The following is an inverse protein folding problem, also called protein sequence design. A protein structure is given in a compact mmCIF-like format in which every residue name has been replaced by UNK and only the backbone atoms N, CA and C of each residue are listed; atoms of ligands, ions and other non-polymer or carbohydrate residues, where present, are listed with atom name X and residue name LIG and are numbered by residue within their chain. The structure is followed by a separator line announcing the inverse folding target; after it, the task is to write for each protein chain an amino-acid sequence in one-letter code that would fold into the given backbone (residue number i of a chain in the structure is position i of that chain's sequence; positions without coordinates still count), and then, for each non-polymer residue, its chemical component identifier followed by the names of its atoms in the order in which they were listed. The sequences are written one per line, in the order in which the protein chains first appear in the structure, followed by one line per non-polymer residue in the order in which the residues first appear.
data_IF_064534553117
#
_entry.id   IF_064534553117
#
_cell.length_a   1.000
_cell.length_b   1.000
_cell.length_c   1.000
_cell.angle_alpha   90.00
_cell.angle_beta   90.00
_cell.angle_gamma   90.00
#
_symmetry.space_group_name_H-M   'P 1'
#
loop_
_entity.id
_entity.type
_entity.pdbx_description
1 polymer ?
#
# COMPACT_ATOMS: atom_id res chain seq x y z
N UNK A 1 4.33 1.36 -11.07
CA UNK A 1 5.91 1.87 -11.26
C UNK A 1 6.83 0.35 -11.67
N UNK A 2 7.96 0.73 -12.12
CA UNK A 2 9.09 -0.29 -12.34
C UNK A 2 10.42 0.14 -11.94
N UNK A 3 11.12 -0.47 -11.09
CA UNK A 3 12.27 -0.28 -10.61
C UNK A 3 13.45 -1.13 -11.70
N UNK A 4 14.13 -0.39 -12.26
CA UNK A 4 15.50 -0.21 -12.97
C UNK A 4 16.47 -1.28 -11.92
N UNK A 5 17.27 -1.47 -12.76
CA UNK A 5 17.92 -2.87 -11.55
C UNK A 5 19.08 -1.84 -11.00
N UNK A 6 19.54 -0.55 -11.59
CA UNK A 6 20.12 0.37 -11.40
C UNK A 6 19.96 1.40 -10.31
N UNK A 7 18.40 1.80 -10.13
CA UNK A 7 17.79 2.25 -9.43
C UNK A 7 17.71 2.44 -7.78
N UNK A 8 18.26 3.08 -6.98
CA UNK A 8 18.00 2.95 -5.70
C UNK A 8 16.52 3.75 -5.23
N UNK A 9 15.42 2.84 -4.87
CA UNK A 9 14.77 3.71 -4.46
C UNK A 9 14.44 3.61 -2.66
N UNK A 10 13.66 4.97 -2.21
CA UNK A 10 13.80 4.93 -0.78
C UNK A 10 12.41 5.25 -0.69
N UNK A 11 11.64 4.70 -0.08
CA UNK A 11 10.39 5.37 0.69
C UNK A 11 10.65 5.05 2.25
N UNK A 12 9.38 5.82 2.65
CA UNK A 12 8.86 5.60 4.37
C UNK A 12 7.40 4.73 4.22
N UNK A 13 7.56 3.91 4.86
CA UNK A 13 6.08 2.94 4.86
C UNK A 13 4.82 4.26 5.60
N UNK A 14 3.89 3.87 4.83
CA UNK A 14 2.89 4.68 5.51
C UNK A 14 2.09 3.30 6.52
N UNK A 15 2.48 2.06 6.68
CA UNK A 15 1.69 0.94 7.64
C UNK A 15 3.17 -0.10 8.14
N UNK A 16 2.46 -0.81 8.82
CA UNK A 16 2.95 -1.67 9.59
C UNK A 16 2.16 -3.45 9.27
N UNK A 17 3.66 -4.18 9.24
CA UNK A 17 3.01 -5.39 8.99
C UNK A 17 4.26 -6.31 9.86
N UNK A 18 3.87 -7.25 10.54
CA UNK A 18 3.92 -8.36 10.91
C UNK A 18 4.47 -9.50 9.89
N UNK A 19 5.21 -10.13 9.87
CA UNK A 19 5.49 -11.60 8.57
C UNK A 19 4.80 -12.50 8.83
N UNK A 20 4.13 -13.20 7.95
CA UNK A 20 2.94 -13.94 7.83
C UNK A 20 4.29 -15.15 7.43
N UNK A 21 5.02 -14.66 6.76
CA UNK A 21 6.11 -16.04 6.63
C UNK A 21 7.50 -16.08 6.42
N UNK A 22 8.55 -16.84 6.35
CA UNK A 22 9.87 -16.70 6.51
C UNK A 22 10.40 -15.42 5.77
N UNK A 23 9.95 -15.34 4.48
CA UNK A 23 10.50 -14.50 3.75
C UNK A 23 10.02 -13.28 3.89
N UNK A 24 9.33 -12.63 4.29
CA UNK A 24 8.14 -11.70 4.84
C UNK A 24 9.27 -10.54 5.29
N UNK A 25 9.20 -9.07 5.06
CA UNK A 25 9.94 -8.27 5.82
C UNK A 25 8.94 -7.48 6.75
N UNK A 26 9.55 -7.60 8.13
CA UNK A 26 8.62 -7.00 9.15
C UNK A 26 9.11 -5.39 9.17
N UNK A 27 8.14 -4.48 9.18
CA UNK A 27 8.41 -3.22 8.96
C UNK A 27 7.04 -2.44 9.96
N UNK A 28 7.77 -1.38 10.10
CA UNK A 28 7.23 -0.60 11.06
C UNK A 28 6.31 1.02 10.56
N UNK A 29 5.62 1.48 10.77
CA UNK A 29 4.75 2.86 10.56
C UNK A 29 5.98 3.84 10.76
N UNK A 30 6.37 4.16 9.26
CA UNK A 30 7.19 5.89 9.09
C UNK A 30 8.90 4.39 9.37
N UNK A 31 8.97 3.45 9.16
CA UNK A 31 10.61 2.74 8.40
C UNK A 31 10.58 3.63 7.01
N UNK A 32 12.21 3.93 7.06
CA UNK A 32 12.42 3.89 5.74
C UNK A 32 13.28 2.77 5.19
N UNK A 33 12.61 2.40 3.89
CA UNK A 33 12.56 1.16 3.55
C UNK A 33 13.21 1.08 1.75
N UNK A 34 14.41 0.53 1.74
CA UNK A 34 15.72 0.66 0.52
C UNK A 34 14.78 -0.59 -0.61
N UNK A 35 13.87 0.03 -1.62
CA UNK A 35 13.43 -0.98 -2.48
C UNK A 35 14.81 -1.74 -3.06
N UNK A 36 14.77 -3.00 -3.96
CA UNK A 36 15.46 -3.69 -4.62
C UNK A 36 15.40 -4.08 -6.04
N UNK A 37 14.26 -5.09 -5.93
CA UNK A 37 12.92 -6.08 -6.96
C UNK A 37 12.07 -5.76 -6.62
N UNK A 38 11.56 -5.61 -7.91
CA UNK A 38 9.63 -5.88 -7.56
C UNK A 38 9.56 -7.28 -8.63
N UNK A 39 8.51 -7.64 -8.23
CA UNK A 39 7.74 -8.76 -9.10
C UNK A 39 6.39 -8.59 -9.17
N UNK A 40 5.71 -8.64 -10.92
CA UNK A 40 4.68 -8.50 -11.43
C UNK A 40 3.72 -8.68 -10.49
N UNK A 41 3.85 -9.61 -9.64
CA UNK A 41 2.51 -10.44 -8.62
C UNK A 41 2.66 -9.45 -7.55
N UNK A 42 2.56 -8.07 -7.75
CA UNK A 42 2.12 -6.96 -6.60
C UNK A 42 3.27 -7.26 -5.57
N UNK A 43 3.90 -7.94 -5.39
CA UNK A 43 5.36 -7.62 -4.15
C UNK A 43 6.66 -7.39 -4.59
N UNK A 44 7.56 -6.79 -3.83
CA UNK A 44 8.60 -6.33 -3.39
C UNK A 44 9.59 -6.45 -2.62
N UNK A 45 10.94 -6.50 -3.09
CA UNK A 45 12.22 -7.02 -2.15
C UNK A 45 12.53 -6.07 -1.71
N UNK A 46 12.52 -5.38 -0.53
CA UNK A 46 13.14 -4.39 0.32
C UNK A 46 14.09 -4.51 1.45
N UNK A 47 14.85 -3.74 2.50
CA UNK A 47 15.37 -3.61 3.50
C UNK A 47 15.00 -2.60 4.03
N UNK A 48 14.90 -2.83 5.66
CA UNK A 48 15.26 -1.36 5.94
C UNK A 48 16.10 -0.64 6.36
N UNK A 49 16.61 0.57 6.03
CA UNK A 49 17.47 1.13 5.95
C UNK A 49 17.92 1.45 7.73
N UNK A 50 17.48 0.91 8.51
CA UNK A 50 17.84 1.70 9.51
C UNK A 50 19.14 0.23 9.98
N UNK A 51 18.72 -1.15 9.53
CA UNK A 51 19.83 -2.03 9.37
C UNK A 51 20.10 -2.60 8.13
N UNK A 52 21.09 -1.64 8.18
CA UNK A 52 22.26 -1.68 7.06
C UNK A 52 22.61 -3.17 6.63
N UNK A 53 23.11 -3.93 7.72
CA UNK A 53 23.07 -5.47 7.30
C UNK A 53 22.11 -6.84 7.59
N UNK A 54 20.92 -5.99 7.89
CA UNK A 54 19.67 -6.80 8.27
C UNK A 54 19.33 -7.70 6.92
N UNK A 55 18.21 -8.31 7.16
CA UNK A 55 17.69 -9.56 6.26
C UNK A 55 17.05 -8.26 5.25
N UNK A 56 17.24 -8.90 4.03
CA UNK A 56 16.29 -8.55 2.68
C UNK A 56 14.91 -9.17 3.17
N UNK A 57 13.77 -8.86 2.82
CA UNK A 57 12.58 -9.45 2.71
C UNK A 57 11.25 -9.31 1.75
N UNK A 58 10.50 -9.72 1.54
CA UNK A 58 9.10 -9.63 0.50
C UNK A 58 8.14 -9.09 1.29
N UNK A 59 7.70 -8.01 0.57
CA UNK A 59 6.68 -7.22 1.11
C UNK A 59 5.54 -7.09 0.20
N UNK A 60 4.07 -7.02 0.21
CA UNK A 60 3.39 -6.64 -0.86
C UNK A 60 3.65 -4.96 -1.08
N UNK A 61 3.28 -4.26 -2.51
CA UNK A 61 3.71 -2.94 -2.93
C UNK A 61 2.52 -2.31 -2.06
N UNK A 62 1.15 -2.74 -2.06
CA UNK A 62 0.13 -2.19 -1.47
C UNK A 62 0.37 -1.48 -0.03
N UNK A 63 1.25 -1.95 0.94
CA UNK A 63 1.51 -1.47 2.09
C UNK A 63 2.58 -0.30 1.78
N UNK A 64 3.36 0.35 0.72
CA UNK A 64 3.90 1.08 0.32
C UNK A 64 3.81 2.27 0.13
N UNK A 65 2.20 2.49 -0.27
CA UNK A 65 1.47 3.01 -0.68
C UNK A 65 -0.11 4.09 0.11
N UNK A 66 0.12 5.14 0.37
CA UNK A 66 -1.27 6.08 0.26
C UNK A 66 -1.70 6.32 -0.87
N UNK A 67 -3.18 6.15 -0.85
CA UNK A 67 -4.28 6.01 -1.82
C UNK A 67 -4.81 7.27 -1.61
N UNK A 68 -4.67 8.14 -2.70
CA UNK A 68 -6.01 9.25 -2.78
C UNK A 68 -6.66 8.65 -3.83
N UNK A 69 -8.17 9.22 -2.50
CA UNK A 69 -9.40 9.20 -3.13
C UNK A 69 -9.64 10.31 -4.76
N UNK A 70 -9.47 9.88 -5.91
CA UNK A 70 -9.84 10.50 -6.91
C UNK A 70 -11.31 10.36 -7.70
N UNK A 71 -11.81 9.56 -6.63
CA UNK A 71 -13.33 9.23 -7.59
C UNK A 71 -14.55 8.80 -6.05
N UNK A 72 -15.38 9.58 -5.87
CA UNK A 72 -16.39 9.81 -4.98
C UNK A 72 -17.38 8.25 -4.79
N UNK A 73 -17.46 7.68 -4.18
CA UNK A 73 -17.65 6.16 -3.73
C UNK A 73 -18.91 6.01 -2.73
N UNK A 74 -19.77 5.85 -3.04
CA UNK A 74 -21.09 5.44 -1.57
C UNK A 74 -21.70 4.46 -2.36
N UNK A 75 -21.32 3.03 -1.29
CA UNK A 75 -22.39 2.14 -0.74
C UNK A 75 -24.04 2.03 -1.46
N UNK A 76 -24.41 1.26 -2.22
CA UNK A 76 -25.72 1.53 -2.48
C UNK A 76 -26.58 0.49 -1.01
N UNK A 77 -27.53 1.22 -0.57
CA UNK A 77 -28.34 0.39 0.92
C UNK A 77 -28.67 -0.97 0.05
N UNK A 78 -29.10 -1.04 -1.33
CA UNK A 78 -29.65 -2.39 -1.76
C UNK A 78 -28.90 -3.21 -1.58
N UNK A 79 -27.96 -3.49 -1.58
CA UNK A 79 -26.69 -4.36 -1.77
C UNK A 79 -26.63 -5.14 -0.43
N UNK A 80 -25.96 -6.36 -0.83
CA UNK A 80 -26.13 -7.42 0.56
C UNK A 80 -24.88 -6.84 1.05
N UNK A 81 -24.69 -6.72 3.08
CA UNK A 81 -23.68 -6.40 3.27
C UNK A 81 -23.36 -5.30 3.10
N UNK A 82 -24.36 -4.26 2.65
CA UNK A 82 -23.57 -2.24 2.74
C UNK A 82 -23.11 -1.87 3.59
N UNK A 83 -23.16 -2.44 4.66
CA UNK A 83 -22.33 -1.82 6.14
C UNK A 83 -20.92 -2.06 6.12
N UNK A 84 -20.36 -3.24 5.33
CA UNK A 84 -18.90 -3.56 5.36
C UNK A 84 -18.38 -3.15 3.95
N UNK A 85 -19.26 -1.75 3.30
CA UNK A 85 -18.43 -1.24 2.41
C UNK A 85 -18.11 0.37 2.80
N UNK A 86 -16.88 1.01 2.48
CA UNK A 86 -16.57 2.12 3.30
C UNK A 86 -16.74 3.29 2.32
N UNK A 87 -17.67 4.19 2.28
CA UNK A 87 -18.07 5.76 1.24
C UNK A 87 -16.56 6.16 1.64
N UNK A 88 -16.28 7.00 0.20
CA UNK A 88 -15.36 7.58 -0.34
C UNK A 88 -15.31 8.86 -0.83
N UNK A 89 -14.87 9.73 -0.11
CA UNK A 89 -14.78 11.33 -0.49
C UNK A 89 -13.66 12.19 -1.34
N UNK A 90 -13.42 12.68 -2.50
CA UNK A 90 -12.54 13.45 -3.22
C UNK A 90 -12.06 13.65 -2.25
N UNK A 91 -10.80 13.48 -2.49
CA UNK A 91 -9.40 13.79 -1.36
C UNK A 91 -9.04 13.06 0.02
N UNK A 92 -9.95 12.23 0.10
CA UNK A 92 -9.29 11.41 1.29
C UNK A 92 -8.38 10.38 0.76
N UNK A 93 -7.42 10.56 2.41
CA UNK A 93 -6.48 9.39 1.88
C UNK A 93 -6.84 8.01 2.11
N UNK A 94 -6.47 7.06 1.96
CA UNK A 94 -6.30 5.27 2.39
C UNK A 94 -5.50 4.56 2.47
N UNK A 95 -5.69 3.68 3.25
CA UNK A 95 -4.23 2.59 3.43
C UNK A 95 -5.04 1.39 2.42
N UNK A 96 -4.66 0.91 1.22
CA UNK A 96 -5.24 -0.70 1.25
C UNK A 96 -4.21 -1.37 1.79
N UNK A 97 -5.17 -2.24 2.76
CA UNK A 97 -4.79 -3.69 2.99
C UNK A 97 -4.43 -4.74 2.62
N UNK A 98 -5.62 -4.79 1.70
CA UNK A 98 -5.95 -6.13 0.62
C UNK A 98 -7.02 -5.98 -0.43
N UNK A 99 -6.07 -6.30 -1.43
CA UNK A 99 -6.78 -6.36 -2.76
C UNK A 99 -7.59 -7.59 -3.01
N UNK A 100 -8.43 -7.79 -3.77
CA UNK A 100 -9.16 -8.62 -3.48
C UNK A 100 -8.92 -9.43 -4.89
N UNK A 101 -8.87 -11.09 -5.49
CA UNK A 101 -9.19 -11.63 -6.67
C UNK A 101 -10.30 -12.15 -7.37
N UNK A 102 -10.32 -12.92 -8.36
CA UNK A 102 -10.99 -13.70 -8.95
C UNK A 102 -12.47 -12.39 -9.07
N UNK A 103 -13.50 -12.92 -8.66
CA UNK A 103 -15.05 -11.84 -9.24
C UNK A 103 -14.63 -10.47 -8.70
N UNK A 104 -14.29 -10.70 -7.31
CA UNK A 104 -14.00 -9.39 -6.76
C UNK A 104 -12.39 -8.84 -6.94
N UNK A 105 -12.27 -8.74 -8.71
CA UNK A 105 -10.87 -7.99 -9.35
C UNK A 105 -11.77 -6.57 -9.06
N UNK A 106 -10.58 -5.68 -8.61
CA UNK A 106 -10.87 -4.44 -8.63
C UNK A 106 -11.31 -3.60 -7.01
N UNK A 107 -11.36 -4.78 -6.51
CA UNK A 107 -12.02 -4.25 -4.84
C UNK A 107 -10.49 -4.72 -4.29
N UNK A 108 -10.94 -3.84 -2.97
CA UNK A 108 -10.18 -3.63 -1.77
C UNK A 108 -10.74 -3.36 -0.71
N UNK A 109 -10.01 -3.91 0.57
CA UNK A 109 -10.71 -3.39 1.54
C UNK A 109 -9.03 -3.14 2.12
N UNK A 110 -9.22 -1.41 2.88
CA UNK A 110 -8.45 -0.83 3.21
C UNK A 110 -9.28 0.47 4.22
N UNK A 111 -8.21 0.93 4.97
CA UNK A 111 -8.91 2.34 6.06
C UNK A 111 -8.26 3.27 5.97
N UNK A 112 -9.33 3.80 5.88
CA UNK A 112 -8.56 5.67 6.13
C UNK A 112 -7.52 6.25 6.77
N UNK A 113 -6.35 6.66 6.03
CA UNK A 113 -5.44 7.38 6.53
C UNK A 113 -5.35 8.71 7.19
N UNK A 114 -4.72 8.66 8.41
CA UNK A 114 -4.74 10.02 9.18
C UNK A 114 -5.13 9.89 10.42
N UNK A 115 -6.15 11.15 11.17
CA UNK A 115 -7.07 11.30 12.24
C UNK A 115 -8.27 10.87 12.03
N UNK A 116 -8.68 10.23 10.46
CA UNK A 116 -10.13 9.96 10.43
C UNK A 116 -9.92 8.16 10.74
N UNK A 117 -11.47 7.96 11.30
CA UNK A 117 -11.42 6.48 11.64
C UNK A 117 -12.04 5.76 10.14
N UNK A 118 -11.98 4.95 10.22
CA UNK A 118 -12.87 3.85 9.32
C UNK A 118 -12.02 2.48 8.23
N UNK A 119 -13.00 1.63 8.10
CA UNK A 119 -12.42 0.54 7.26
C UNK A 119 -13.61 -0.37 6.61
N UNK A 120 -13.34 -0.49 5.40
CA UNK A 120 -14.28 -1.58 4.64
C UNK A 120 -13.74 -1.71 3.33
N UNK A 121 -14.49 -2.34 2.82
CA UNK A 121 -14.68 -2.56 0.78
C UNK A 121 -14.72 -1.12 0.51
N UNK A 122 -14.12 -0.84 -0.80
CA UNK A 122 -14.15 0.21 -1.84
C UNK A 122 -13.60 -0.31 -3.00
N UNK A 123 -13.95 0.25 -4.14
CA UNK A 123 -13.65 -0.04 -5.43
C UNK A 123 -12.07 0.54 -5.68
N UNK A 124 -11.12 -0.11 -5.86
CA UNK A 124 -9.63 0.53 -6.72
C UNK A 124 -9.41 1.58 -7.26
N UNK A 125 -10.30 1.50 -8.62
CA UNK A 125 -10.74 2.83 -9.50
C UNK A 125 -11.13 3.88 -9.04
N UNK A 126 -11.72 3.80 -7.75
CA UNK A 126 -11.94 5.05 -6.93
C UNK A 126 -10.50 5.95 -6.17
N UNK A 127 -9.60 4.96 -6.18
CA UNK A 127 -8.09 5.95 -5.38
C UNK A 127 -7.21 5.58 -6.61
N UNK A 128 -6.41 6.65 -6.48
CA UNK A 128 -4.58 6.68 -7.23
C UNK A 128 -3.46 6.31 -5.73
N UNK A 129 -2.54 5.33 -6.65
CA UNK A 129 -1.51 5.23 -5.10
C UNK A 129 -0.34 6.33 -5.08
N UNK A 130 -0.45 6.76 -4.22
CA UNK A 130 0.86 7.77 -3.97
C UNK A 130 2.53 6.58 -3.12
N UNK A 131 3.25 7.24 -3.33
CA UNK A 131 4.40 6.54 -2.49
C UNK A 131 5.21 7.55 -1.72
N UNK A 132 5.37 7.79 -0.32
CA UNK A 132 6.46 8.47 0.33
C UNK A 132 7.66 8.11 0.04
N UNK A 133 8.67 9.06 -1.24
CA UNK A 133 9.63 8.98 -1.07
C UNK A 133 10.70 9.50 0.00
N UNK A 134 11.74 8.99 0.71
CA UNK A 134 12.22 9.50 1.51
C UNK A 134 13.71 10.47 1.36
N UNK A 135 13.80 10.55 -0.21
CA UNK A 135 14.82 11.15 -0.83
C UNK A 135 14.80 11.19 -2.31
N UNK A 136 15.10 12.37 -2.81
CA UNK A 136 14.94 12.38 -4.42
C UNK A 136 15.73 11.30 -4.73
N UNK A 137 15.43 10.98 -6.11
CA UNK A 137 16.03 10.10 -6.94
C UNK A 137 16.93 10.82 -7.40
N UNK A 138 18.25 10.79 -6.86
CA UNK A 138 19.46 11.31 -7.66
C UNK A 138 20.03 10.37 -9.16
N UNK A 139 19.59 11.45 -9.86
CA UNK A 139 20.15 11.19 -11.14
C UNK A 139 21.79 11.08 -11.27
N UNK A 140 22.35 9.68 -10.82
CA UNK A 140 24.03 10.16 -11.40
C UNK A 140 24.30 10.08 -12.72
#
# INVERSE_FOLDING_TARGET
WRLDAQQKVFVISPSERSPTGASELKYSLGDELRLRRHVETGWVLAARVADCAGPEGWMPKVGLSVWQVHQAFQPDASWPNYERFMSLAVGETVLVQNEYEGEWKGWAFGKRWGEQDGEGVFRLNCVVPYVMLSRELGSE
#
